data_IF_641954048232
#
_entry.id   IF_641954048232
#
_cell.length_a   1.000
_cell.length_b   1.000
_cell.length_c   1.000
_cell.angle_alpha   90.00
_cell.angle_beta   90.00
_cell.angle_gamma   90.00
#
_symmetry.space_group_name_H-M   'P 1'
#
loop_
_entity.id
_entity.type
_entity.pdbx_description
1 polymer ?
#
# COMPACT_ATOMS: atom_id res chain seq x y z
N UNK A 1 30.64 10.73 26.80
CA UNK A 1 30.16 10.82 25.40
C UNK A 1 30.42 9.48 24.55
N UNK A 2 29.63 8.44 24.35
CA UNK A 2 29.76 7.54 23.17
C UNK A 2 30.37 8.10 21.87
N UNK A 3 31.05 7.79 21.35
CA UNK A 3 31.27 8.26 20.06
C UNK A 3 30.80 7.04 19.01
N UNK A 4 29.76 8.06 18.24
CA UNK A 4 28.65 7.27 17.34
C UNK A 4 29.18 6.71 16.15
N UNK A 5 29.70 5.69 15.74
CA UNK A 5 30.55 5.36 14.84
C UNK A 5 29.82 4.59 13.98
N UNK A 6 29.37 5.94 12.78
CA UNK A 6 28.02 5.89 11.94
C UNK A 6 28.77 5.32 10.90
N UNK A 7 28.02 3.97 9.83
CA UNK A 7 28.29 3.51 8.65
C UNK A 7 27.54 3.84 7.66
N UNK A 8 28.33 5.10 7.73
CA UNK A 8 26.93 5.82 5.70
C UNK A 8 26.90 4.83 4.73
N UNK A 9 27.69 4.06 4.67
CA UNK A 9 27.92 3.03 3.01
C UNK A 9 26.22 2.44 3.89
N UNK A 10 26.54 1.60 4.99
CA UNK A 10 25.85 0.46 5.22
C UNK A 10 23.86 0.84 5.12
N UNK A 11 24.16 2.23 6.03
CA UNK A 11 22.46 3.04 5.99
C UNK A 11 22.51 3.21 4.09
N UNK A 12 23.30 3.64 3.83
CA UNK A 12 22.92 4.30 2.47
C UNK A 12 22.30 3.25 1.31
N UNK A 13 22.72 1.87 2.18
CA UNK A 13 22.40 0.94 1.26
C UNK A 13 20.95 -0.21 1.79
N UNK A 14 20.73 0.22 2.87
CA UNK A 14 19.44 -0.39 3.95
C UNK A 14 18.34 1.00 3.52
N UNK A 15 18.72 1.89 3.10
CA UNK A 15 17.91 3.17 2.92
C UNK A 15 17.22 2.64 1.54
N UNK A 16 18.32 2.37 -0.01
CA UNK A 16 17.89 2.01 -0.91
C UNK A 16 16.68 0.63 -0.81
N UNK A 17 17.20 -0.04 -0.12
CA UNK A 17 16.54 -1.46 -0.34
C UNK A 17 14.90 -1.40 0.28
N UNK A 18 15.04 -0.43 1.29
CA UNK A 18 13.94 0.29 1.70
C UNK A 18 12.75 0.88 0.76
N UNK A 19 14.15 1.64 0.45
CA UNK A 19 13.28 2.73 -0.90
C UNK A 19 12.32 1.72 -2.15
N UNK A 20 13.11 0.93 -2.28
CA UNK A 20 12.81 -0.29 -3.41
C UNK A 20 11.72 -1.27 -2.81
N UNK A 21 11.80 -1.72 -1.56
CA UNK A 21 10.87 -2.89 -0.94
C UNK A 21 9.40 -1.34 -1.17
N UNK A 22 9.47 -0.65 -0.40
CA UNK A 22 8.23 0.24 -0.71
C UNK A 22 8.13 1.00 -1.68
N UNK A 23 8.35 1.16 -2.65
CA UNK A 23 8.29 1.32 -4.07
C UNK A 23 8.16 0.25 -4.80
N UNK A 24 8.21 -1.00 -4.76
CA UNK A 24 7.73 -2.24 -5.68
C UNK A 24 6.19 -2.76 -4.64
N UNK A 25 6.25 -2.04 -3.68
CA UNK A 25 5.19 -1.95 -2.48
C UNK A 25 4.36 -1.30 -3.57
N UNK A 26 3.99 -0.65 -4.58
CA UNK A 26 2.75 0.05 -5.51
C UNK A 26 1.67 -1.00 -5.10
N UNK A 27 0.35 -1.02 -5.87
CA UNK A 27 -0.65 -1.63 -5.43
C UNK A 27 -0.25 -2.91 -6.78
N UNK A 28 0.16 -3.68 -6.50
CA UNK A 28 0.68 -4.94 -7.13
C UNK A 28 -0.87 -5.70 -7.50
N UNK A 29 -1.24 -4.89 -8.85
CA UNK A 29 -2.79 -5.80 -9.06
C UNK A 29 -2.79 -7.09 -9.15
N UNK A 30 -1.78 -8.17 -8.58
CA UNK A 30 -1.86 -9.81 -8.58
C UNK A 30 -2.64 -10.17 -7.90
N UNK A 31 -3.47 -9.88 -7.78
CA UNK A 31 -5.11 -11.11 -7.67
C UNK A 31 -4.86 -11.86 -9.03
N UNK A 32 -4.20 -12.98 -8.79
CA UNK A 32 -4.21 -14.01 -9.47
C UNK A 32 -5.49 -14.42 -9.96
N UNK A 33 -5.71 -14.30 -11.42
CA UNK A 33 -7.26 -14.91 -12.32
C UNK A 33 -7.29 -16.30 -12.03
N UNK A 34 -8.29 -16.72 -11.54
CA UNK A 34 -9.39 -17.85 -11.86
C UNK A 34 -10.65 -17.70 -11.11
N UNK A 35 -11.54 -17.31 -12.03
CA UNK A 35 -12.91 -17.83 -12.78
C UNK A 35 -13.52 -17.63 -13.97
N UNK A 36 -13.49 -18.21 -14.72
CA UNK A 36 -14.33 -18.15 -16.29
C UNK A 36 -16.01 -17.47 -16.43
N UNK A 37 -16.15 -16.54 -17.16
CA UNK A 37 -17.60 -16.36 -17.66
C UNK A 37 -18.53 -16.44 -16.56
N UNK A 38 -19.76 -15.45 -16.46
CA UNK A 38 -20.88 -15.05 -17.87
C UNK A 38 -21.01 -13.72 -17.12
N UNK A 39 -21.26 -12.81 -18.52
CA UNK A 39 -22.58 -11.64 -18.23
C UNK A 39 -22.08 -10.41 -18.08
N UNK A 40 -22.71 -9.91 -19.50
CA UNK A 40 -22.73 -8.13 -19.39
C UNK A 40 -21.86 -7.13 -19.49
N UNK A 41 -21.34 -7.07 -20.93
CA UNK A 41 -21.41 -5.59 -21.70
C UNK A 41 -21.93 -4.46 -20.94
N UNK A 42 -23.00 -4.61 -20.53
CA UNK A 42 -23.41 -3.21 -20.09
C UNK A 42 -23.25 -2.97 -18.42
N UNK A 43 -22.23 -3.80 -17.43
CA UNK A 43 -22.02 -3.46 -16.40
C UNK A 43 -20.44 -2.77 -16.17
N UNK A 44 -19.44 -2.95 -17.25
CA UNK A 44 -17.92 -2.40 -17.22
C UNK A 44 -18.26 -1.19 -17.50
N UNK A 45 -19.02 -0.02 -18.50
CA UNK A 45 -18.58 0.69 -18.83
C UNK A 45 -19.09 1.65 -17.83
N UNK A 46 -20.55 1.54 -17.14
CA UNK A 46 -20.68 2.18 -16.14
C UNK A 46 -19.47 2.32 -14.80
N UNK A 47 -18.93 1.07 -14.53
CA UNK A 47 -17.90 1.25 -13.39
C UNK A 47 -16.64 2.21 -13.68
N UNK A 48 -16.25 1.71 -14.96
CA UNK A 48 -15.24 2.59 -15.70
C UNK A 48 -15.29 3.90 -15.28
N UNK A 49 -16.27 4.20 -15.64
CA UNK A 49 -16.90 6.11 -15.65
C UNK A 49 -16.83 6.55 -14.19
N UNK A 50 -17.70 5.72 -12.88
CA UNK A 50 -17.35 5.96 -11.76
C UNK A 50 -16.11 6.09 -10.96
N UNK A 51 -15.26 4.78 -11.73
CA UNK A 51 -13.82 4.48 -11.28
C UNK A 51 -13.22 6.06 -11.27
N UNK A 52 -13.20 6.46 -12.43
CA UNK A 52 -12.77 7.72 -13.10
C UNK A 52 -13.72 9.04 -12.34
N UNK A 53 -14.55 9.27 -12.26
CA UNK A 53 -15.56 10.15 -11.42
C UNK A 53 -13.81 9.71 -10.14
N UNK A 54 -14.58 9.13 -9.41
CA UNK A 54 -14.00 8.84 -7.96
C UNK A 54 -12.44 8.98 -7.86
N UNK A 55 -11.41 8.48 -8.89
CA UNK A 55 -10.06 8.98 -8.42
C UNK A 55 -9.59 10.29 -9.38
N UNK A 56 -10.54 10.82 -9.81
CA UNK A 56 -10.08 12.57 -10.29
C UNK A 56 -10.33 13.33 -9.36
N UNK A 57 -10.61 12.54 -7.93
CA UNK A 57 -10.44 13.58 -6.51
C UNK A 57 -9.59 13.07 -6.07
N UNK A 58 -8.51 12.25 -6.27
CA UNK A 58 -7.27 11.58 -5.63
C UNK A 58 -5.80 12.52 -6.13
N UNK A 59 -5.22 12.37 -5.33
CA UNK A 59 -3.61 13.24 -6.01
C UNK A 59 -3.23 12.63 -6.87
N UNK A 60 -2.86 10.82 -6.71
CA UNK A 60 -2.52 9.79 -7.67
C UNK A 60 -3.23 9.16 -8.26
N UNK A 61 -4.54 9.50 -9.74
CA UNK A 61 -5.20 9.28 -9.93
C UNK A 61 -4.76 8.21 -10.70
N UNK A 62 -3.82 7.40 -11.27
CA UNK A 62 -3.80 6.51 -12.28
C UNK A 62 -3.15 5.35 -11.18
N UNK A 63 -2.51 5.86 -9.87
CA UNK A 63 -2.14 4.17 -8.75
C UNK A 63 -3.72 3.90 -8.41
N UNK A 64 -4.83 4.87 -8.20
CA UNK A 64 -6.32 4.76 -7.56
C UNK A 64 -6.90 3.98 -9.05
N UNK A 65 -7.16 4.57 -10.28
CA UNK A 65 -7.58 3.32 -11.45
C UNK A 65 -7.04 2.24 -11.61
N UNK A 66 -5.46 2.11 -11.48
CA UNK A 66 -4.80 0.78 -11.36
C UNK A 66 -5.36 -0.24 -10.29
N UNK A 67 -5.31 0.19 -9.16
CA UNK A 67 -5.85 -0.23 -7.90
C UNK A 67 -6.96 -0.85 -7.61
N UNK A 68 -7.99 0.11 -7.81
CA UNK A 68 -9.72 0.08 -7.94
C UNK A 68 -10.28 -1.05 -9.11
N UNK A 69 -9.70 -1.26 -10.71
CA UNK A 69 -9.63 -2.06 -11.48
C UNK A 69 -8.68 -3.41 -11.58
N UNK A 70 -7.94 -3.33 -10.40
CA UNK A 70 -7.53 -4.94 -9.94
C UNK A 70 -8.44 -5.86 -8.98
N UNK A 71 -9.28 -5.25 -8.12
CA UNK A 71 -9.83 -5.58 -7.11
C UNK A 71 -11.20 -5.76 -8.10
N UNK A 72 -11.50 -7.05 -8.16
CA UNK A 72 -12.82 -7.79 -8.49
C UNK A 72 -14.49 -7.14 -7.90
N UNK A 73 -14.06 -7.02 -7.16
CA UNK A 73 -15.15 -6.59 -6.01
C UNK A 73 -16.11 -4.58 -6.84
N UNK A 74 -14.87 -3.86 -7.26
CA UNK A 74 -15.40 -2.80 -7.58
C UNK A 74 -16.08 -2.85 -8.76
N UNK A 75 -15.76 -3.80 -9.71
CA UNK A 75 -17.02 -4.80 -11.09
C UNK A 75 -18.89 -3.43 -10.65
N UNK A 76 -19.27 -3.72 -9.68
CA UNK A 76 -20.53 -3.38 -9.39
C UNK A 76 -20.66 -2.36 -8.34
N UNK A 77 -19.58 -1.78 -7.86
CA UNK A 77 -19.42 -1.02 -6.86
C UNK A 77 -19.79 0.70 -6.67
N UNK A 78 -20.53 0.93 -5.67
CA UNK A 78 -20.99 2.69 -6.17
C UNK A 78 -20.05 2.87 -5.28
N UNK A 79 -19.83 4.88 -5.85
CA UNK A 79 -19.05 5.60 -5.20
C UNK A 79 -18.41 5.37 -3.68
N UNK A 80 -19.67 5.17 -2.84
CA UNK A 80 -19.10 4.92 -1.51
C UNK A 80 -18.50 3.31 -1.49
N UNK A 81 -18.96 2.24 -1.78
CA UNK A 81 -17.98 0.98 -2.01
C UNK A 81 -16.69 1.00 -2.72
N UNK A 82 -16.03 1.68 -3.76
CA UNK A 82 -15.35 1.85 -3.99
C UNK A 82 -14.61 2.86 -2.98
N UNK A 83 -14.90 3.59 -2.61
CA UNK A 83 -13.66 4.71 -1.13
C UNK A 83 -13.41 3.55 0.02
N UNK A 84 -14.55 2.56 0.42
CA UNK A 84 -14.13 1.59 1.21
C UNK A 84 -13.31 0.60 1.02
N UNK A 85 -13.39 0.18 -0.62
CA UNK A 85 -12.48 -0.88 -0.97
C UNK A 85 -11.00 0.00 -1.12
N UNK A 86 -10.86 1.02 -1.68
CA UNK A 86 -9.56 1.79 -1.39
C UNK A 86 -9.10 2.12 0.09
N UNK A 87 -10.17 2.00 1.07
CA UNK A 87 -9.63 2.38 2.62
C UNK A 87 -8.95 0.68 3.08
N UNK A 88 -9.70 0.01 2.60
CA UNK A 88 -9.50 -1.51 2.80
C UNK A 88 -7.86 -2.11 2.25
N UNK A 89 -7.68 -1.56 0.74
CA UNK A 89 -6.47 -2.02 -0.04
C UNK A 89 -5.50 -1.25 0.68
N UNK A 90 -5.52 0.07 0.98
CA UNK A 90 -4.69 1.33 1.80
C UNK A 90 -4.50 0.31 3.35
N UNK A 91 -5.41 -0.32 4.08
CA UNK A 91 -4.97 -1.36 5.32
C UNK A 91 -3.95 -2.53 4.75
N UNK A 92 -4.60 -3.27 4.14
CA UNK A 92 -3.66 -4.42 3.80
C UNK A 92 -1.97 -3.67 3.09
N UNK A 93 -1.95 -2.82 2.73
CA UNK A 93 -0.82 -2.09 1.96
C UNK A 93 -0.07 -1.75 3.15
N UNK A 94 -0.55 -1.14 4.30
CA UNK A 94 0.24 -0.49 5.23
C UNK A 94 0.35 -1.96 6.55
N UNK A 95 -0.41 -2.87 6.38
CA UNK A 95 0.40 -3.98 7.75
C UNK A 95 1.05 -4.86 6.65
N UNK A 96 1.26 -4.91 5.12
CA UNK A 96 2.44 -5.14 4.33
C UNK A 96 3.48 -4.71 4.39
N UNK A 97 3.64 -3.22 4.77
CA UNK A 97 4.91 -2.17 4.91
C UNK A 97 5.28 -2.78 6.35
N UNK A 98 4.52 -2.78 7.14
CA UNK A 98 4.66 -2.85 8.47
C UNK A 98 5.55 -4.19 8.98
N UNK A 99 4.92 -5.31 8.45
CA UNK A 99 5.70 -6.91 8.41
C UNK A 99 7.14 -6.25 7.54
N UNK A 100 7.24 -5.60 6.74
CA UNK A 100 8.15 -5.48 6.12
C UNK A 100 9.24 -4.80 6.58
N UNK A 101 9.11 -3.60 7.53
CA UNK A 101 9.50 -2.90 8.33
C UNK A 101 10.21 -3.66 9.75
N UNK A 102 9.09 -4.98 9.94
CA UNK A 102 9.45 -5.82 11.22
C UNK A 102 10.78 -6.87 10.63
N UNK A 103 10.65 -7.39 9.45
CA UNK A 103 11.79 -8.07 8.86
C UNK A 103 13.07 -7.48 8.69
N UNK A 104 13.01 -6.12 8.77
CA UNK A 104 14.49 -4.98 8.48
C UNK A 104 15.06 -4.99 9.89
N UNK A 105 13.69 -4.36 10.98
CA UNK A 105 14.74 -4.75 12.17
C UNK A 105 15.15 -5.63 12.89
N UNK A 106 15.01 -6.91 12.48
CA UNK A 106 15.59 -8.04 12.82
C UNK A 106 16.78 -7.94 12.07
N UNK A 107 17.12 -7.50 10.69
CA UNK A 107 18.10 -7.65 10.39
C UNK A 107 19.29 -5.89 10.58
N UNK A 108 18.73 -5.00 10.79
CA UNK A 108 19.48 -3.65 10.91
C UNK A 108 19.82 -4.16 12.49
N UNK A 109 21.78 -4.07 11.87
CA UNK A 109 22.53 -3.54 13.28
C UNK A 109 23.15 -1.93 13.58
N UNK A 110 22.58 -1.36 12.67
CA UNK A 110 22.92 0.05 12.95
C UNK A 110 21.89 0.94 13.84
N UNK A 111 22.65 1.42 14.91
CA UNK A 111 21.44 1.65 15.68
C UNK A 111 20.39 3.24 15.39
N UNK A 112 21.21 4.31 14.86
CA UNK A 112 20.33 5.42 14.22
C UNK A 112 19.30 4.49 13.14
N UNK A 113 19.83 3.77 12.61
CA UNK A 113 18.66 3.12 11.29
C UNK A 113 17.83 2.58 11.89
N UNK A 114 17.80 1.56 13.13
CA UNK A 114 17.02 0.82 13.98
C UNK A 114 15.95 1.95 14.45
N UNK A 115 16.22 3.01 15.07
CA UNK A 115 15.52 3.64 15.25
C UNK A 115 14.54 4.70 14.72
N UNK A 116 14.97 4.59 13.49
CA UNK A 116 13.97 5.26 12.53
C UNK A 116 13.24 4.09 11.95
N UNK A 117 14.14 2.88 11.63
CA UNK A 117 12.63 2.01 11.45
C UNK A 117 11.81 1.65 12.51
N UNK A 118 11.93 2.01 14.06
CA UNK A 118 10.89 1.81 14.69
C UNK A 118 10.12 3.16 14.90
N UNK A 119 10.21 4.03 14.61
CA UNK A 119 9.55 5.04 14.23
C UNK A 119 8.55 5.07 13.31
N UNK A 120 8.89 4.38 11.94
CA UNK A 120 8.30 3.80 10.49
C UNK A 120 7.20 2.72 10.85
N UNK A 121 7.98 1.87 12.12
CA UNK A 121 7.04 1.17 12.53
C UNK A 121 5.47 1.04 13.20
N UNK A 122 6.06 2.18 14.14
CA UNK A 122 5.33 2.70 15.36
C UNK A 122 4.02 3.61 14.41
N UNK A 123 4.18 4.27 13.21
CA UNK A 123 3.35 5.05 11.72
C UNK A 123 2.76 4.15 11.07
N UNK A 124 2.99 3.05 10.91
CA UNK A 124 2.88 2.32 9.92
C UNK A 124 1.57 1.57 10.64
N UNK A 125 1.97 1.04 11.95
CA UNK A 125 0.83 0.21 13.06
C UNK A 125 -0.15 1.16 13.13
N UNK A 126 -0.08 2.60 13.63
CA UNK A 126 -1.01 3.55 13.94
C UNK A 126 -1.96 3.65 12.26
N UNK A 127 -1.07 3.82 11.23
CA UNK A 127 -2.01 4.15 10.34
C UNK A 127 -3.15 2.64 9.76
N UNK A 128 -2.68 1.38 9.94
CA UNK A 128 -3.10 0.11 9.50
C UNK A 128 -4.48 0.45 10.44
N UNK A 129 -4.05 0.59 12.07
CA UNK A 129 -4.98 0.56 12.94
C UNK A 129 -6.30 1.92 11.97
N UNK A 130 -5.72 2.82 12.13
CA UNK A 130 -7.19 4.23 11.57
C UNK A 130 -7.56 3.82 10.45
N UNK A 131 -7.04 2.84 9.27
CA UNK A 131 -8.20 2.09 7.96
C UNK A 131 -8.95 1.10 8.71
N UNK A 132 -8.62 0.28 9.46
CA UNK A 132 -9.03 -0.29 10.77
C UNK A 132 -10.64 0.04 11.08
N UNK A 133 -10.39 1.09 11.47
CA UNK A 133 -11.76 1.71 12.12
C UNK A 133 -12.27 3.18 11.39
N UNK A 134 -11.57 2.95 9.90
CA UNK A 134 -12.98 3.74 9.02
C UNK A 134 -13.51 2.97 8.20
N UNK A 135 -13.73 1.43 8.01
CA UNK A 135 -14.46 0.80 7.24
C UNK A 135 -15.90 0.16 7.78
#
# INVERSE_FOLDING_TARGET
MPKLNVNLNSIRTTLVTLKNKVTKNEFDGNISNHFPYISLLCGSYLTMEIIGDVCQKTDDNNLCVKSLRADPRSASADKKCLARIMVQLSQAKASDILNQIDVLLKQTKEPILKQCLEVCRDTYDMTAFRYSNSI
#
